data_IF_356678652628
#
_entry.id   IF_356678652628
#
_cell.length_a   1.000
_cell.length_b   1.000
_cell.length_c   1.000
_cell.angle_alpha   90.00
_cell.angle_beta   90.00
_cell.angle_gamma   90.00
#
_symmetry.space_group_name_H-M   'P 1'
#
loop_
_entity.id
_entity.type
_entity.pdbx_description
1 polymer ?
#
# COMPACT_ATOMS: atom_id res chain seq x y z
N UNK A 1 -19.15 -3.11 6.93
CA UNK A 1 -18.54 -4.70 6.55
C UNK A 1 -19.55 -5.07 5.21
N UNK A 2 -18.60 -4.67 4.05
CA UNK A 2 -19.26 -5.06 2.78
C UNK A 2 -18.04 -5.56 2.22
N UNK A 3 -18.24 -6.95 1.51
CA UNK A 3 -17.13 -7.86 1.10
C UNK A 3 -16.55 -7.36 0.16
N UNK A 4 -15.17 -7.43 -0.33
CA UNK A 4 -14.02 -7.69 -1.49
C UNK A 4 -13.81 -8.29 -1.69
N UNK A 5 -14.94 -8.83 -2.58
CA UNK A 5 -14.80 -10.06 -3.76
C UNK A 5 -13.17 -10.62 -3.96
N UNK A 6 -13.20 -12.22 -3.61
CA UNK A 6 -11.93 -13.05 -4.11
C UNK A 6 -12.02 -13.17 -5.98
N UNK A 7 -10.48 -13.27 -6.30
CA UNK A 7 -10.39 -13.51 -7.40
C UNK A 7 -9.40 -14.43 -7.86
N UNK A 8 -9.39 -15.68 -7.64
CA UNK A 8 -8.61 -17.13 -7.42
C UNK A 8 -7.54 -17.50 -8.98
N UNK A 9 -7.30 -18.42 -8.98
CA UNK A 9 -5.77 -18.22 -9.15
C UNK A 9 -4.64 -18.57 -10.47
N UNK A 10 -3.49 -18.23 -10.70
CA UNK A 10 -2.62 -19.11 -11.55
C UNK A 10 -2.21 -18.12 -12.68
N UNK A 11 -1.16 -16.82 -12.93
CA UNK A 11 -0.10 -17.71 -13.30
C UNK A 11 0.77 -16.56 -13.15
N UNK A 12 2.24 -16.93 -12.69
CA UNK A 12 3.35 -16.92 -12.21
C UNK A 12 4.09 -15.53 -12.34
N UNK A 13 4.64 -14.68 -10.99
CA UNK A 13 5.02 -13.64 -10.53
C UNK A 13 6.14 -13.88 -10.02
N UNK A 14 7.73 -12.67 -10.41
CA UNK A 14 8.44 -12.30 -9.37
C UNK A 14 8.67 -10.72 -9.44
N UNK A 15 9.53 -10.44 -9.33
CA UNK A 15 9.29 -9.46 -7.91
C UNK A 15 8.78 -8.29 -8.06
N UNK A 16 8.61 -7.57 -7.13
CA UNK A 16 8.05 -5.81 -7.15
C UNK A 16 6.83 -5.72 -6.00
N UNK A 17 5.81 -5.66 -7.08
CA UNK A 17 4.08 -5.32 -6.13
C UNK A 17 3.33 -5.96 -6.82
N UNK A 18 2.54 -6.79 -6.54
CA UNK A 18 1.32 -7.70 -7.44
C UNK A 18 0.51 -7.15 -6.81
N UNK A 19 -0.62 -6.56 -7.57
CA UNK A 19 -1.46 -5.81 -7.67
C UNK A 19 -2.05 -4.29 -6.41
N UNK A 20 -2.37 -3.67 -7.25
CA UNK A 20 -3.16 -2.12 -6.98
C UNK A 20 -4.45 -2.50 -6.46
N UNK A 21 -4.53 -2.62 -5.13
CA UNK A 21 -6.09 -2.16 -4.47
C UNK A 21 -6.46 -0.47 -4.23
N UNK A 22 -6.80 -0.20 -5.16
CA UNK A 22 -7.48 1.23 -4.76
C UNK A 22 -8.41 1.62 -3.90
N UNK A 23 -7.99 1.65 -2.91
CA UNK A 23 -8.67 1.57 -1.53
C UNK A 23 -10.13 2.71 -1.92
N UNK A 24 -11.27 2.21 -2.64
CA UNK A 24 -12.63 2.92 -2.84
C UNK A 24 -12.66 3.93 -1.68
N UNK A 25 -11.98 4.93 -1.25
CA UNK A 25 -12.64 6.55 -0.43
C UNK A 25 -13.27 7.04 -1.29
N UNK A 26 -14.62 7.08 -1.08
CA UNK A 26 -16.04 7.64 -1.50
C UNK A 26 -16.33 8.78 -0.89
N UNK A 27 -15.42 8.99 0.30
CA UNK A 27 -16.08 9.69 1.35
C UNK A 27 -14.91 10.70 1.80
N UNK A 28 -15.64 12.57 2.49
CA UNK A 28 -15.52 12.93 3.11
C UNK A 28 -14.26 12.77 3.87
N UNK A 29 -13.14 12.90 4.36
CA UNK A 29 -12.01 12.07 5.24
C UNK A 29 -11.67 13.80 6.09
N UNK A 30 -12.02 13.30 7.21
CA UNK A 30 -11.65 14.37 8.52
C UNK A 30 -9.68 14.25 8.34
N UNK A 31 -9.27 15.00 9.38
CA UNK A 31 -8.20 14.93 9.10
C UNK A 31 -7.65 14.29 10.90
N UNK A 32 -6.21 13.34 10.68
CA UNK A 32 -5.96 12.79 11.79
C UNK A 32 -6.11 13.79 13.28
N UNK A 33 -5.83 14.65 13.36
CA UNK A 33 -5.57 15.46 14.07
C UNK A 33 -7.11 15.72 14.69
N UNK A 34 -8.13 15.43 13.89
CA UNK A 34 -9.73 15.67 14.45
C UNK A 34 -10.08 14.48 14.44
N UNK A 35 -10.09 13.80 13.90
CA UNK A 35 -10.40 11.93 14.33
C UNK A 35 -8.95 10.84 14.17
N UNK A 36 -8.66 10.64 15.62
CA UNK A 36 -7.54 10.32 15.96
C UNK A 36 -7.97 8.81 15.85
N UNK A 37 -6.49 7.85 14.90
CA UNK A 37 -6.65 6.68 14.94
C UNK A 37 -6.54 5.85 16.39
N UNK A 38 -7.47 4.74 16.45
CA UNK A 38 -7.67 4.20 17.89
C UNK A 38 -7.35 2.51 17.09
N UNK A 39 -6.44 1.34 17.77
CA UNK A 39 -6.31 0.41 17.56
C UNK A 39 -8.23 -0.31 17.54
N UNK A 40 -8.72 -0.26 17.91
CA UNK A 40 -10.36 -0.74 18.45
C UNK A 40 -11.08 0.12 17.43
N UNK A 41 -11.87 -0.38 17.18
CA UNK A 41 -12.86 0.27 16.67
C UNK A 41 -14.25 1.04 17.68
N UNK A 42 -14.55 2.13 17.34
CA UNK A 42 -15.05 3.12 18.64
C UNK A 42 -16.33 3.26 17.28
N UNK A 43 -17.39 3.78 18.00
CA UNK A 43 -18.73 4.37 17.47
C UNK A 43 -18.09 5.45 16.68
N UNK A 44 -18.86 5.58 15.67
CA UNK A 44 -18.41 7.14 14.69
C UNK A 44 -19.16 8.17 15.62
N UNK A 45 -18.31 8.92 15.74
CA UNK A 45 -18.51 10.77 16.33
C UNK A 45 -18.58 11.66 15.01
N UNK A 46 -19.89 11.89 14.72
CA UNK A 46 -20.23 12.55 13.78
C UNK A 46 -19.53 14.12 14.36
N UNK A 47 -20.10 14.48 15.70
CA UNK A 47 -19.36 15.66 16.45
C UNK A 47 -17.83 16.12 15.97
N UNK A 48 -17.24 15.48 15.52
CA UNK A 48 -16.11 15.07 15.62
C UNK A 48 -15.14 15.16 13.67
N UNK A 49 -16.18 15.32 13.29
CA UNK A 49 -16.42 15.23 11.12
C UNK A 49 -15.94 16.82 10.69
N UNK A 50 -14.78 17.02 11.00
CA UNK A 50 -14.30 18.26 10.17
C UNK A 50 -13.43 18.03 8.81
N UNK A 51 -14.80 17.72 8.02
CA UNK A 51 -14.19 17.29 6.31
C UNK A 51 -13.35 18.15 6.02
N UNK A 52 -11.87 17.69 6.01
CA UNK A 52 -10.72 18.30 5.11
C UNK A 52 -10.42 17.91 4.06
N UNK A 53 -11.02 17.10 3.28
CA UNK A 53 -11.01 16.64 1.48
C UNK A 53 -12.14 15.91 1.25
N UNK A 54 -12.21 15.59 0.47
CA UNK A 54 -13.16 14.93 -0.31
C UNK A 54 -11.95 14.10 -1.71
N UNK A 55 -12.46 12.92 -1.62
CA UNK A 55 -12.00 11.94 -3.24
C UNK A 55 -13.27 11.93 -4.06
N UNK A 56 -12.42 12.60 -5.31
CA UNK A 56 -13.92 12.82 -6.32
C UNK A 56 -13.86 11.58 -7.33
N UNK A 57 -12.49 11.21 -7.47
CA UNK A 57 -12.61 9.77 -8.23
C UNK A 57 -11.32 8.91 -8.10
N UNK A 58 -11.03 7.64 -8.48
CA UNK A 58 -10.33 6.62 -8.65
C UNK A 58 -10.31 6.26 -9.69
N UNK A 59 -9.24 5.43 -9.77
CA UNK A 59 -8.47 4.74 -11.36
C UNK A 59 -7.75 3.77 -10.62
N UNK A 60 -8.23 2.70 -11.06
CA UNK A 60 -7.39 1.41 -11.05
C UNK A 60 -5.97 1.36 -12.04
N UNK A 61 -5.01 1.00 -11.85
CA UNK A 61 -3.95 0.59 -12.73
C UNK A 61 -3.89 -0.81 -13.23
N UNK A 62 -3.84 -1.12 -14.53
CA UNK A 62 -3.94 -2.67 -14.77
C UNK A 62 -3.19 -3.24 -14.01
N UNK A 63 -3.89 -4.64 -13.95
CA UNK A 63 -3.24 -5.58 -12.77
C UNK A 63 -1.77 -6.24 -13.48
N UNK A 64 -0.54 -6.08 -13.04
CA UNK A 64 0.92 -6.93 -13.44
C UNK A 64 1.18 -5.86 -14.54
N UNK A 65 0.84 -4.60 -14.81
CA UNK A 65 1.16 -3.39 -15.62
C UNK A 65 2.37 -2.58 -14.74
N UNK A 66 3.94 -2.91 -14.59
CA UNK A 66 4.59 -2.37 -13.55
C UNK A 66 4.89 -0.58 -14.37
N UNK A 67 5.01 -0.95 -15.77
CA UNK A 67 5.16 0.61 -16.50
C UNK A 67 4.06 1.36 -16.07
N UNK A 68 2.68 1.02 -16.03
CA UNK A 68 1.40 1.79 -15.69
C UNK A 68 1.53 2.05 -14.17
N UNK A 69 2.01 1.35 -13.30
CA UNK A 69 2.19 1.36 -11.84
C UNK A 69 3.22 2.94 -11.89
N UNK A 70 4.02 2.22 -12.43
CA UNK A 70 5.61 3.23 -12.67
C UNK A 70 5.10 4.62 -13.13
N UNK A 71 3.99 4.67 -13.78
CA UNK A 71 3.43 6.10 -14.47
C UNK A 71 2.35 6.63 -13.59
N UNK A 72 1.85 5.93 -12.87
CA UNK A 72 0.88 6.27 -11.86
C UNK A 72 1.55 6.92 -10.55
N UNK A 73 2.23 6.24 -10.00
CA UNK A 73 3.36 6.99 -9.12
C UNK A 73 4.18 8.24 -9.46
N UNK A 74 4.70 7.95 -10.73
CA UNK A 74 5.08 9.49 -11.15
C UNK A 74 4.67 10.70 -10.80
N UNK A 75 3.02 10.50 -10.66
CA UNK A 75 2.19 11.45 -10.52
C UNK A 75 1.67 11.75 -9.02
N UNK A 76 1.55 10.32 -8.28
CA UNK A 76 0.64 10.64 -7.03
C UNK A 76 1.35 9.14 -6.27
N UNK A 77 1.20 9.06 -5.09
CA UNK A 77 1.47 7.74 -4.47
C UNK A 77 0.19 6.93 -4.75
N UNK A 78 0.12 5.93 -4.50
CA UNK A 78 -0.35 4.60 -5.45
C UNK A 78 -0.65 3.17 -4.63
N UNK A 79 -1.86 3.53 -3.46
CA UNK A 79 -2.31 2.10 -2.63
C UNK A 79 -2.25 1.17 -3.56
N UNK A 80 -1.71 -0.48 -2.89
CA UNK A 80 -0.91 -1.25 -3.48
C UNK A 80 -1.16 -2.32 -2.38
N UNK A 81 -1.89 -3.75 -2.96
CA UNK A 81 -1.98 -5.39 -2.03
C UNK A 81 -0.13 -5.50 -2.29
N UNK A 82 0.17 -6.41 -0.94
CA UNK A 82 1.39 -7.11 -0.93
C UNK A 82 1.21 -8.49 -0.37
N UNK A 83 1.91 -9.93 -0.58
CA UNK A 83 2.24 -10.77 0.62
C UNK A 83 2.43 -10.23 1.63
N UNK A 84 2.11 -9.80 3.23
CA UNK A 84 2.80 -9.71 3.40
C UNK A 84 3.49 -11.08 5.08
N UNK A 85 2.66 -11.87 5.05
CA UNK A 85 2.23 -13.40 5.89
C UNK A 85 4.10 -14.02 6.08
N UNK A 86 4.36 -13.52 4.77
CA UNK A 86 6.05 -14.50 5.20
C UNK A 86 6.89 -13.95 5.56
N UNK A 87 8.39 -14.59 6.71
CA UNK A 87 8.88 -14.31 7.33
C UNK A 87 10.08 -13.37 6.94
N UNK A 88 10.43 -13.20 5.50
CA UNK A 88 11.31 -12.26 5.12
C UNK A 88 10.68 -10.90 5.02
N UNK A 89 9.32 -10.73 4.70
CA UNK A 89 8.77 -9.44 4.96
C UNK A 89 8.67 -9.21 6.23
N UNK A 90 8.21 -9.77 7.26
CA UNK A 90 8.19 -9.57 8.47
C UNK A 90 9.53 -9.26 9.64
N UNK A 91 10.60 -9.68 9.46
CA UNK A 91 12.01 -9.55 9.58
C UNK A 91 12.81 -8.36 8.62
N UNK A 92 12.26 -7.77 7.21
CA UNK A 92 12.39 -7.26 6.80
C UNK A 92 13.63 -5.71 7.63
N UNK A 93 14.54 -5.41 7.39
CA UNK A 93 15.32 -4.20 8.25
C UNK A 93 16.00 -3.08 6.92
N UNK A 94 16.20 -3.11 5.45
CA UNK A 94 16.82 -2.20 5.30
C UNK A 94 17.23 -3.08 3.57
N UNK A 95 17.35 -1.55 2.86
CA UNK A 95 17.95 -2.10 1.41
C UNK A 95 16.80 -2.62 0.32
N UNK A 96 17.13 -2.88 -0.73
CA UNK A 96 16.72 -3.33 -2.38
C UNK A 96 15.92 -4.34 -1.65
N UNK A 97 14.38 -5.07 -1.13
CA UNK A 97 13.78 -5.89 -1.62
C UNK A 97 14.14 -7.38 -2.29
N UNK A 98 14.71 -8.01 -2.64
CA UNK A 98 15.07 -9.12 -3.22
C UNK A 98 14.22 -10.42 -3.69
N UNK A 99 13.62 -10.50 -2.09
CA UNK A 99 12.91 -11.71 -2.34
C UNK A 99 11.52 -12.09 -3.05
N UNK A 100 11.26 -13.42 -3.41
CA UNK A 100 10.07 -13.79 -4.08
C UNK A 100 8.63 -13.19 -2.99
N UNK A 101 7.96 -12.28 -3.50
CA UNK A 101 7.18 -12.03 -2.89
C UNK A 101 5.56 -13.59 -3.65
N UNK A 102 4.84 -13.93 -2.66
CA UNK A 102 3.48 -15.05 -2.99
C UNK A 102 2.75 -13.99 -4.04
N UNK A 103 1.79 -14.46 -4.50
CA UNK A 103 0.54 -14.02 -4.63
C UNK A 103 -0.98 -13.97 -3.93
N UNK A 104 -0.71 -14.32 -2.50
CA UNK A 104 -1.63 -14.45 -1.67
C UNK A 104 -1.66 -13.03 -0.93
N UNK A 105 -2.72 -12.03 -1.50
CA UNK A 105 -2.56 -11.02 -1.28
C UNK A 105 -2.84 -10.28 0.48
N UNK A 106 -2.41 -10.09 0.80
CA UNK A 106 -3.15 -10.22 2.66
C UNK A 106 -3.02 -8.39 3.28
N UNK A 107 -2.27 -7.83 2.47
CA UNK A 107 -2.11 -6.28 3.55
C UNK A 107 -1.52 -5.20 2.56
N UNK A 108 -2.15 -4.03 3.06
CA UNK A 108 -2.36 -2.87 2.05
C UNK A 108 -1.50 -1.77 2.62
N UNK A 109 -0.54 -1.64 1.52
CA UNK A 109 0.54 -0.59 1.84
C UNK A 109 0.88 0.58 0.59
N UNK A 110 1.55 1.16 0.81
CA UNK A 110 1.34 2.68 -0.20
C UNK A 110 2.80 2.77 -1.05
N UNK A 111 2.52 2.87 -2.33
CA UNK A 111 4.27 3.04 -3.31
C UNK A 111 4.12 4.50 -3.02
N UNK A 112 5.22 5.03 -3.07
CA UNK A 112 5.28 6.70 -2.86
C UNK A 112 6.76 6.54 -3.45
N UNK A 113 7.50 6.01 -4.47
CA UNK A 113 8.24 6.10 -5.41
C UNK A 113 8.71 5.07 -6.00
N UNK A 114 9.87 5.18 -6.67
CA UNK A 114 10.61 4.40 -7.31
C UNK A 114 12.42 4.67 -7.45
N UNK A 115 13.00 3.64 -7.47
CA UNK A 115 14.54 4.17 -7.91
C UNK A 115 15.30 3.06 -8.39
N UNK A 116 16.53 3.08 -8.65
CA UNK A 116 17.78 1.96 -8.91
C UNK A 116 18.77 2.26 -7.19
N UNK A 117 19.14 1.33 -7.22
CA UNK A 117 20.54 1.50 -6.75
C UNK A 117 21.53 0.42 -6.63
N UNK A 118 22.41 0.96 -6.93
CA UNK A 118 23.69 -0.33 -7.37
C UNK A 118 23.26 -0.97 -8.40
N UNK A 119 22.57 -0.75 -9.45
CA UNK A 119 21.81 -1.22 -10.79
C UNK A 119 20.75 -2.08 -10.20
N UNK A 120 20.02 -2.20 -9.18
CA UNK A 120 18.65 -3.03 -9.11
C UNK A 120 17.82 -2.23 -8.78
N UNK A 121 16.77 -1.91 -9.97
CA UNK A 121 15.55 -1.43 -9.45
C UNK A 121 14.65 -2.09 -8.26
N UNK A 122 13.90 -0.59 -7.90
CA UNK A 122 13.31 -0.90 -6.53
C UNK A 122 11.94 -0.03 -6.51
N UNK A 123 10.90 -0.37 -5.42
CA UNK A 123 9.57 0.18 -5.16
C UNK A 123 10.10 0.80 -3.47
N UNK A 124 9.55 2.59 -3.47
CA UNK A 124 9.62 3.17 -2.58
C UNK A 124 8.29 2.82 -1.71
N UNK A 125 8.07 1.97 -0.46
CA UNK A 125 7.16 1.52 -0.23
C UNK A 125 6.57 1.80 1.44
N UNK A 126 5.77 3.10 1.55
CA UNK A 126 5.22 3.08 3.04
C UNK A 126 4.51 2.18 3.57
N UNK A 127 4.83 1.54 4.64
CA UNK A 127 3.99 0.57 5.63
C UNK A 127 3.55 1.32 6.70
N UNK A 128 2.71 0.37 7.46
CA UNK A 128 1.69 1.30 8.43
C UNK A 128 2.00 -0.27 9.63
N UNK A 129 3.58 -0.16 9.93
CA UNK A 129 4.02 -0.97 11.20
C UNK A 129 4.85 -0.23 11.95
N UNK A 130 4.81 1.19 12.09
CA UNK A 130 5.39 1.88 12.85
C UNK A 130 7.32 2.35 12.33
N UNK A 131 7.87 2.97 12.54
CA UNK A 131 9.07 3.52 12.22
C UNK A 131 9.96 2.79 12.24
N UNK A 132 10.03 1.68 13.30
CA UNK A 132 10.75 0.48 13.95
C UNK A 132 10.71 -0.75 13.07
N UNK A 133 9.90 -1.03 12.30
CA UNK A 133 10.00 -1.80 11.04
C UNK A 133 10.33 -1.35 10.13
N UNK A 134 12.01 -2.21 8.94
CA UNK A 134 11.98 -2.21 8.00
C UNK A 134 12.94 -0.52 8.24
N UNK A 135 13.48 -0.04 7.09
CA UNK A 135 13.89 1.07 6.50
C UNK A 135 13.07 2.59 7.05
N UNK A 136 12.61 2.70 8.69
CA UNK A 136 12.22 3.74 9.07
C UNK A 136 11.02 3.72 8.76
N UNK A 137 10.10 2.43 8.48
CA UNK A 137 8.58 1.73 8.31
C UNK A 137 8.44 1.92 6.94
N UNK A 138 9.62 1.98 6.07
CA UNK A 138 9.49 1.88 4.77
C UNK A 138 10.12 0.52 4.24
N UNK A 139 9.64 0.22 2.91
CA UNK A 139 10.96 -0.65 1.84
C UNK A 139 11.41 -0.11 1.40
N UNK A 140 12.68 -0.42 0.75
CA UNK A 140 13.52 0.45 0.02
C UNK A 140 14.52 1.39 1.00
N UNK A 141 15.54 1.96 0.35
CA UNK A 141 16.13 2.63 0.64
C UNK A 141 15.52 4.08 0.60
#
# INVERSE_FOLDING_TARGET
MRRILSIPPNQPLPPGVNQVAVVNLRDIMDSEQDYTSHANASTCVKSKCTAVTKVMSYTDVTPNDEDELKAAVARQAVSVAIEADQPEFQFYKSGVFHRSCGTKLDHGVLVVGYGTKDGDKYWKVKNSWGEEWGAAGFIGP
#
